data_IF_973614266408
#
_entry.id   IF_973614266408
#
_cell.length_a   1.000
_cell.length_b   1.000
_cell.length_c   1.000
_cell.angle_alpha   90.00
_cell.angle_beta   90.00
_cell.angle_gamma   90.00
#
_symmetry.space_group_name_H-M   'P 1'
#
loop_
_entity.id
_entity.type
_entity.pdbx_description
1 polymer ?
#
# COMPACT_ATOMS: atom_id res chain seq x y z
N UNK A 1 11.92 -8.64 -1.08
CA UNK A 1 11.43 -8.87 -2.56
C UNK A 1 9.90 -9.46 -2.88
N UNK A 2 10.20 -10.83 -2.98
CA UNK A 2 9.01 -11.82 -3.09
C UNK A 2 7.96 -10.82 -2.26
N UNK A 3 7.26 -11.45 -1.25
CA UNK A 3 6.73 -11.18 -0.37
C UNK A 3 5.96 -9.42 -0.40
N UNK A 4 7.23 -9.09 -0.74
CA UNK A 4 6.48 -7.64 -1.09
C UNK A 4 6.36 -7.17 -2.85
N UNK A 5 6.59 -7.62 -3.08
CA UNK A 5 5.43 -8.03 -4.56
C UNK A 5 4.17 -8.54 -4.55
N UNK A 6 3.92 -9.23 -4.57
CA UNK A 6 2.94 -9.95 -3.87
C UNK A 6 1.79 -9.30 -3.09
N UNK A 7 1.83 -8.33 -1.76
CA UNK A 7 1.43 -7.67 -1.13
C UNK A 7 1.12 -6.51 -1.65
N UNK A 8 2.32 -5.91 -2.44
CA UNK A 8 2.14 -4.45 -3.37
C UNK A 8 0.91 -4.51 -4.29
N UNK A 9 0.95 -5.43 -4.78
CA UNK A 9 0.09 -6.03 -6.17
C UNK A 9 -1.28 -5.88 -6.00
N UNK A 10 -1.51 -5.89 -4.43
CA UNK A 10 -3.19 -5.87 -3.84
C UNK A 10 -3.64 -4.68 -3.31
N UNK A 11 -2.70 -3.56 -3.19
CA UNK A 11 -3.02 -2.36 -2.54
C UNK A 11 -3.64 -1.57 -3.20
N UNK A 12 -5.00 -0.62 -2.71
CA UNK A 12 -5.34 0.30 -3.15
C UNK A 12 -5.08 1.59 -3.14
N UNK A 13 -3.51 1.77 -2.65
CA UNK A 13 -3.03 3.12 -2.26
C UNK A 13 -1.53 2.74 -1.14
N UNK A 14 -0.62 3.18 -1.27
CA UNK A 14 0.41 3.38 -0.24
C UNK A 14 0.83 4.49 0.96
N UNK A 15 1.21 4.01 1.96
CA UNK A 15 1.97 4.83 2.59
C UNK A 15 3.28 5.46 2.44
N UNK A 16 4.00 5.81 1.84
CA UNK A 16 5.72 5.65 1.87
C UNK A 16 6.28 6.44 3.51
N UNK A 17 6.77 5.84 3.85
CA UNK A 17 7.51 6.48 5.03
C UNK A 17 8.82 6.78 4.72
N UNK A 18 9.35 7.85 5.14
CA UNK A 18 10.50 8.53 5.11
C UNK A 18 11.17 9.08 6.02
N UNK A 19 12.52 9.09 6.47
CA UNK A 19 13.20 9.79 7.73
C UNK A 19 13.07 11.14 7.48
N UNK A 20 12.89 12.08 8.44
CA UNK A 20 12.81 13.45 8.21
C UNK A 20 14.69 13.86 8.37
N UNK A 21 14.89 13.10 9.11
CA UNK A 21 16.33 13.30 9.81
C UNK A 21 17.71 12.95 8.60
N UNK A 22 17.28 11.45 7.64
CA UNK A 22 17.75 10.95 7.14
C UNK A 22 17.73 10.84 5.21
N UNK A 23 16.41 12.18 5.14
CA UNK A 23 16.01 12.06 3.83
C UNK A 23 15.77 10.76 3.48
N UNK A 24 15.58 10.40 1.88
CA UNK A 24 15.04 9.58 1.15
C UNK A 24 16.27 8.99 0.92
N UNK A 25 16.27 7.42 1.09
CA UNK A 25 17.47 6.58 0.93
C UNK A 25 17.53 5.76 -0.17
N UNK A 26 18.19 4.32 -0.49
CA UNK A 26 18.08 4.09 -1.87
C UNK A 26 17.17 3.15 -1.81
N UNK A 27 16.67 2.65 -0.84
CA UNK A 27 15.19 1.84 -0.32
C UNK A 27 14.15 2.48 -0.71
N UNK A 28 14.03 3.62 -0.29
CA UNK A 28 12.99 4.42 -0.40
C UNK A 28 12.18 4.69 -2.08
N UNK A 29 13.79 4.54 -2.75
CA UNK A 29 13.55 4.42 -4.50
C UNK A 29 12.93 3.11 -5.06
N UNK A 30 13.14 2.19 -4.35
CA UNK A 30 12.97 0.63 -4.73
C UNK A 30 11.58 0.35 -4.14
N UNK A 31 11.39 0.91 -2.81
CA UNK A 31 9.80 0.91 -3.06
C UNK A 31 9.16 1.46 -3.97
N UNK A 32 9.09 2.86 -4.04
CA UNK A 32 8.61 4.16 -5.39
C UNK A 32 8.56 2.61 -6.65
N UNK A 33 9.28 2.37 -7.24
CA UNK A 33 9.64 1.76 -8.02
C UNK A 33 9.20 0.29 -8.22
N UNK A 34 8.95 -0.04 -7.46
CA UNK A 34 8.24 -1.35 -7.02
C UNK A 34 6.96 -0.57 -6.98
N UNK A 35 5.86 0.23 -6.32
CA UNK A 35 4.69 0.36 -6.75
C UNK A 35 4.05 0.97 -7.83
N UNK A 36 5.13 1.57 -8.78
CA UNK A 36 4.50 1.94 -9.98
C UNK A 36 4.25 1.08 -10.79
N UNK A 37 5.62 -0.17 -10.76
CA UNK A 37 5.29 -1.37 -11.30
C UNK A 37 4.18 -2.22 -11.03
N UNK A 38 3.92 -2.59 -9.73
CA UNK A 38 2.88 -3.42 -9.37
C UNK A 38 1.39 -2.51 -9.18
N UNK A 39 1.35 -1.35 -10.12
CA UNK A 39 0.18 -0.64 -9.99
C UNK A 39 -0.43 -0.03 -9.09
N UNK A 40 0.30 0.21 -8.01
CA UNK A 40 -0.16 1.35 -6.87
C UNK A 40 -0.74 3.01 -7.64
N UNK A 41 -2.38 3.00 -7.24
CA UNK A 41 -2.73 3.77 -7.57
C UNK A 41 -2.08 5.09 -7.19
N UNK A 42 -2.12 5.39 -5.88
CA UNK A 42 -1.41 6.69 -5.21
C UNK A 42 -0.72 6.36 -4.12
N UNK A 43 0.21 7.27 -3.58
CA UNK A 43 0.81 7.27 -2.44
C UNK A 43 1.03 8.59 -2.13
N UNK A 44 0.75 8.49 -0.31
CA UNK A 44 1.12 9.80 0.47
C UNK A 44 1.99 9.41 1.26
N UNK A 45 2.99 10.29 1.69
CA UNK A 45 3.91 10.01 2.39
C UNK A 45 4.01 10.45 3.50
N UNK A 46 4.69 9.73 4.33
CA UNK A 46 4.72 10.39 6.13
C UNK A 46 6.26 10.16 6.56
N UNK A 47 6.59 11.84 6.49
CA UNK A 47 8.62 12.05 6.97
C UNK A 47 8.18 11.79 8.54
N UNK A 48 8.84 10.20 8.47
CA UNK A 48 8.71 10.02 10.19
C UNK A 48 10.04 10.79 10.99
N UNK A 49 10.03 10.99 11.96
CA UNK A 49 11.06 10.82 12.92
C UNK A 49 11.31 12.83 12.94
N UNK A 50 10.49 13.47 12.85
CA UNK A 50 10.69 14.72 12.83
C UNK A 50 10.52 15.41 13.94
N UNK A 51 10.52 14.50 14.98
CA UNK A 51 11.00 14.88 16.87
C UNK A 51 12.59 14.98 16.71
N UNK A 52 13.55 14.46 15.88
CA UNK A 52 14.83 14.54 15.86
C UNK A 52 15.33 15.69 15.05
N UNK A 53 14.66 16.38 14.08
CA UNK A 53 15.26 17.49 13.38
C UNK A 53 14.84 19.27 13.68
N UNK A 54 15.45 19.71 14.15
CA UNK A 54 15.20 20.95 14.66
C UNK A 54 15.26 22.64 13.27
N UNK A 55 15.47 21.92 12.36
CA UNK A 55 15.38 22.99 11.24
C UNK A 55 14.13 23.04 10.13
N UNK A 56 13.62 23.75 10.42
CA UNK A 56 12.61 23.92 9.03
C UNK A 56 13.14 23.51 7.98
N UNK A 57 14.51 24.00 7.94
CA UNK A 57 15.06 24.52 6.29
C UNK A 57 15.08 23.09 5.75
N UNK A 58 15.88 22.13 6.76
CA UNK A 58 15.66 20.68 6.37
C UNK A 58 15.04 20.33 5.77
N UNK A 59 13.52 20.26 7.09
CA UNK A 59 12.19 19.19 6.32
C UNK A 59 12.12 19.57 4.97
N UNK A 60 12.12 21.05 4.64
CA UNK A 60 11.39 21.58 3.22
C UNK A 60 12.52 20.79 2.11
N UNK A 61 13.85 20.81 2.87
CA UNK A 61 14.46 20.42 1.59
C UNK A 61 14.42 18.47 1.50
N UNK A 62 14.01 18.09 2.66
CA UNK A 62 13.32 16.44 2.58
C UNK A 62 12.57 16.71 2.16
N UNK A 63 11.37 17.23 1.99
CA UNK A 63 10.29 17.32 1.33
C UNK A 63 9.97 17.41 -0.25
N UNK A 64 10.64 18.13 -0.64
CA UNK A 64 11.10 18.60 -1.98
C UNK A 64 11.84 17.34 -2.66
N UNK A 65 12.51 17.03 -2.31
CA UNK A 65 13.60 15.39 -2.60
C UNK A 65 12.84 14.47 -2.43
N UNK A 66 11.50 13.85 -1.79
CA UNK A 66 10.96 13.26 -2.04
C UNK A 66 9.68 13.47 -3.00
N UNK A 67 9.47 14.75 -3.56
CA UNK A 67 8.57 14.95 -4.47
C UNK A 67 8.90 14.79 -5.39
N UNK A 68 10.33 15.12 -6.14
CA UNK A 68 11.20 15.21 -6.99
C UNK A 68 10.98 13.11 -7.21
N UNK A 69 11.51 12.91 -6.44
CA UNK A 69 11.69 11.24 -6.79
C UNK A 69 10.17 10.75 -7.18
N UNK A 70 9.16 11.02 -6.41
CA UNK A 70 7.94 10.83 -6.83
C UNK A 70 7.41 10.93 -8.04
N UNK A 71 8.27 12.01 -8.66
CA UNK A 71 7.87 12.73 -10.47
C UNK A 71 8.69 11.65 -11.04
N UNK A 72 9.97 11.41 -10.68
CA UNK A 72 11.14 10.72 -11.41
C UNK A 72 10.09 8.98 -11.34
N UNK A 73 9.48 9.09 -10.96
CA UNK A 73 8.67 7.46 -10.83
C UNK A 73 7.43 7.72 -11.60
N UNK A 74 6.91 8.79 -12.34
CA UNK A 74 5.42 9.20 -12.96
C UNK A 74 4.41 8.90 -11.43
N UNK A 75 5.10 9.26 -9.86
CA UNK A 75 3.39 9.86 -9.40
C UNK A 75 3.62 11.07 -9.52
N UNK A 76 2.81 11.82 -9.10
CA UNK A 76 2.37 13.20 -8.99
C UNK A 76 3.18 14.23 -7.84
N UNK A 77 4.34 14.48 -7.63
CA UNK A 77 4.95 14.88 -6.97
C UNK A 77 4.70 15.98 -6.09
N UNK A 78 4.06 16.54 -6.89
CA UNK A 78 3.27 18.59 -6.36
C UNK A 78 1.75 17.96 -5.23
N UNK A 79 1.00 16.94 -6.37
CA UNK A 79 -0.37 16.88 -5.83
C UNK A 79 -0.30 15.61 -4.38
N UNK A 80 0.58 14.90 -4.23
CA UNK A 80 0.76 14.11 -3.12
C UNK A 80 0.80 14.78 -1.95
N UNK A 81 0.08 14.17 -1.03
CA UNK A 81 0.14 14.49 0.31
C UNK A 81 1.36 13.78 1.49
N UNK A 82 2.20 15.44 1.50
CA UNK A 82 3.48 14.85 2.30
C UNK A 82 2.67 15.38 3.82
N UNK A 83 2.82 14.32 4.95
CA UNK A 83 2.53 14.53 6.63
C UNK A 83 4.04 14.81 7.30
N UNK A 84 4.60 15.93 7.70
CA UNK A 84 5.41 15.60 8.87
C UNK A 84 4.97 14.98 10.12
N UNK A 85 5.89 14.39 10.45
CA UNK A 85 5.01 13.37 12.00
C UNK A 85 6.21 13.42 12.63
N UNK A 86 6.22 12.53 13.72
CA UNK A 86 6.95 11.37 14.72
C UNK A 86 5.92 10.62 15.26
N UNK A 87 5.72 9.36 14.60
CA UNK A 87 5.06 7.80 15.09
C UNK A 87 5.27 8.20 16.53
N UNK A 88 6.67 7.86 16.76
CA UNK A 88 7.50 8.01 18.43
C UNK A 88 6.09 8.91 19.21
N UNK A 89 6.37 10.39 19.01
CA UNK A 89 5.44 11.28 20.10
C UNK A 89 4.02 11.07 19.86
N UNK A 90 3.31 10.43 18.45
CA UNK A 90 1.90 9.94 18.55
C UNK A 90 1.97 8.93 19.37
N UNK A 91 2.49 7.34 19.34
CA UNK A 91 2.27 6.47 20.60
C UNK A 91 3.07 7.29 21.92
N UNK A 92 3.27 8.50 22.10
CA UNK A 92 3.42 8.80 23.69
C UNK A 92 2.07 9.70 24.22
N UNK A 93 1.30 9.77 23.27
CA UNK A 93 -0.13 10.54 23.23
C UNK A 93 0.11 12.26 23.40
N UNK A 94 1.53 12.65 22.54
CA UNK A 94 1.93 13.88 22.49
C UNK A 94 0.90 14.84 21.48
N UNK A 95 -0.03 16.14 22.26
CA UNK A 95 -0.89 16.54 21.36
C UNK A 95 -0.06 17.77 20.14
N UNK A 96 0.88 17.71 20.19
CA UNK A 96 2.06 18.43 19.46
C UNK A 96 1.52 18.49 18.40
N UNK A 97 1.57 19.47 17.17
CA UNK A 97 2.06 19.48 15.29
C UNK A 97 2.58 17.84 15.12
N UNK A 98 3.12 17.58 15.35
CA UNK A 98 4.13 16.55 14.90
C UNK A 98 3.75 15.03 15.49
N UNK A 99 3.03 14.96 16.99
CA UNK A 99 2.72 13.67 17.66
C UNK A 99 1.26 13.40 16.93
N UNK A 100 0.17 13.12 17.73
CA UNK A 100 -1.02 12.63 17.48
C UNK A 100 -1.51 13.45 16.48
N UNK A 101 -2.06 14.72 15.96
CA UNK A 101 -2.37 15.51 15.19
C UNK A 101 -1.76 15.18 13.56
N UNK A 102 -0.59 14.95 13.80
CA UNK A 102 -0.11 14.28 12.78
C UNK A 102 -0.32 13.33 11.75
N UNK A 103 -0.50 12.49 12.75
CA UNK A 103 -0.98 11.33 12.72
C UNK A 103 -2.69 10.95 12.76
N UNK A 104 -3.49 11.69 12.47
CA UNK A 104 -4.72 12.34 11.99
C UNK A 104 -4.94 12.56 10.84
N UNK A 105 -3.81 13.80 10.53
CA UNK A 105 -3.65 14.31 9.38
C UNK A 105 -3.17 13.25 8.11
N UNK A 106 -2.40 12.28 8.60
CA UNK A 106 -2.30 11.17 7.68
C UNK A 106 -3.26 10.28 7.20
N UNK A 107 -4.30 9.93 8.32
CA UNK A 107 -5.56 9.61 8.23
C UNK A 107 -6.34 10.28 7.08
N UNK A 108 -6.65 11.49 7.35
CA UNK A 108 -7.29 12.16 6.80
C UNK A 108 -7.14 12.21 5.23
N UNK A 109 -5.65 12.07 5.00
CA UNK A 109 -5.39 12.22 3.51
C UNK A 109 -4.88 10.93 3.73
N UNK A 110 -5.23 9.70 3.67
CA UNK A 110 -5.91 8.40 2.93
C UNK A 110 -7.48 8.62 2.46
N UNK A 111 -8.31 9.04 3.16
CA UNK A 111 -9.97 9.47 3.28
C UNK A 111 -9.90 10.44 1.58
N UNK A 112 -9.40 11.24 2.09
CA UNK A 112 -9.08 12.25 0.82
C UNK A 112 -8.27 11.91 0.16
N UNK A 113 -7.26 11.13 -0.86
CA UNK A 113 -6.39 11.40 -1.59
C UNK A 113 -6.59 9.79 -2.10
N UNK A 114 -6.85 9.09 -1.54
CA UNK A 114 -6.86 7.32 -2.10
C UNK A 114 -7.93 7.40 -2.58
N UNK A 115 -8.43 6.89 -3.78
CA UNK A 115 -9.48 6.43 -4.52
C UNK A 115 -10.32 5.40 -3.59
N UNK A 116 -11.48 5.19 -3.78
CA UNK A 116 -11.97 4.11 -3.44
C UNK A 116 -12.26 3.17 -4.77
N UNK A 117 -11.57 2.19 -4.43
CA UNK A 117 -11.43 1.14 -5.21
C UNK A 117 -12.75 0.65 -6.06
N UNK A 118 -12.82 0.28 -7.74
CA UNK A 118 -13.75 0.14 -8.65
C UNK A 118 -14.05 -1.75 -7.97
N UNK A 119 -14.80 -2.21 -7.33
CA UNK A 119 -15.24 -3.78 -7.62
C UNK A 119 -16.11 -3.98 -8.73
N UNK A 120 -15.72 -4.62 -9.31
CA UNK A 120 -16.73 -5.22 -10.12
C UNK A 120 -17.48 -6.04 -10.06
N UNK A 121 -18.13 -6.22 -8.80
CA UNK A 121 -19.23 -7.45 -8.21
C UNK A 121 -20.64 -8.11 -9.45
N UNK A 122 -20.33 -7.11 -9.93
CA UNK A 122 -22.06 -7.88 -11.70
C UNK A 122 -20.56 -8.55 -12.72
N UNK A 123 -19.36 -8.56 -12.39
CA UNK A 123 -19.00 -9.68 -13.50
C UNK A 123 -18.86 -11.02 -12.98
N UNK A 124 -18.07 -12.29 -13.78
CA UNK A 124 -18.14 -13.49 -13.32
C UNK A 124 -17.10 -13.30 -12.29
N UNK A 125 -17.03 -14.27 -11.41
CA UNK A 125 -16.23 -14.19 -10.46
C UNK A 125 -14.31 -14.25 -10.73
N UNK A 126 -13.90 -13.91 -10.29
CA UNK A 126 -12.31 -14.22 -10.73
C UNK A 126 -11.15 -13.99 -9.33
N UNK A 127 -10.46 -15.28 -9.00
CA UNK A 127 -9.64 -14.75 -8.21
C UNK A 127 -8.20 -15.42 -8.43
N UNK A 128 -7.21 -14.77 -8.97
CA UNK A 128 -6.05 -15.11 -8.92
C UNK A 128 -5.28 -15.78 -7.84
N UNK A 129 -4.45 -17.58 -8.02
CA UNK A 129 -4.30 -17.84 -6.98
C UNK A 129 -2.92 -17.16 -6.38
N UNK A 130 -2.63 -17.39 -5.32
CA UNK A 130 -1.58 -16.67 -4.49
C UNK A 130 -0.59 -17.70 -3.98
N UNK A 131 -1.22 -18.56 -2.58
CA UNK A 131 -0.64 -19.39 -2.37
C UNK A 131 -1.77 -20.33 -2.22
N UNK A 132 -1.11 -22.00 -2.02
CA UNK A 132 -2.06 -23.40 -1.81
C UNK A 132 -1.29 -23.77 -0.68
N UNK A 133 -2.41 -24.71 0.15
CA UNK A 133 -2.02 -25.23 1.24
C UNK A 133 -2.68 -26.42 1.24
N UNK A 134 -2.19 -27.32 1.89
CA UNK A 134 -2.60 -29.03 2.12
C UNK A 134 -3.23 -28.72 3.90
N UNK A 135 -5.11 -28.62 4.22
CA UNK A 135 -5.31 -28.67 5.62
C UNK A 135 -5.61 -30.16 5.50
N UNK A 136 -5.55 -31.07 7.09
CA UNK A 136 -5.91 -32.41 7.28
C UNK A 136 -7.45 -31.92 7.56
N UNK A 137 -7.91 -33.12 6.90
CA UNK A 137 -9.70 -32.89 7.20
C UNK A 137 -10.61 -32.08 6.01
N UNK A 138 -9.88 -30.84 5.55
CA UNK A 138 -10.51 -29.80 4.64
C UNK A 138 -9.48 -30.05 3.35
N UNK A 139 -8.53 -30.88 2.87
CA UNK A 139 -7.89 -30.91 1.69
C UNK A 139 -6.93 -29.90 0.91
N UNK A 140 -7.33 -29.35 0.21
CA UNK A 140 -6.58 -27.94 -0.90
C UNK A 140 -7.47 -27.29 -0.71
N UNK A 141 -6.39 -26.12 0.24
CA UNK A 141 -6.66 -24.58 0.35
C UNK A 141 -6.03 -23.65 -0.68
N UNK A 142 -6.69 -22.85 -1.28
CA UNK A 142 -6.05 -21.68 -2.16
C UNK A 142 -6.38 -20.54 -1.35
N UNK A 143 -5.44 -19.37 -1.08
CA UNK A 143 -6.06 -18.16 -1.02
C UNK A 143 -5.37 -17.21 -2.24
N UNK A 144 -6.26 -16.27 -1.88
CA UNK A 144 -6.24 -15.49 -3.10
C UNK A 144 -6.60 -13.74 -2.98
N UNK A 145 -6.82 -12.77 -3.57
CA UNK A 145 -7.59 -11.78 -3.58
C UNK A 145 -8.61 -11.80 -4.66
N UNK A 146 -9.99 -11.66 -4.21
CA UNK A 146 -11.07 -11.69 -5.32
C UNK A 146 -11.07 -10.35 -5.98
N UNK A 147 -10.35 -10.90 -7.58
CA UNK A 147 -10.39 -9.36 -8.18
C UNK A 147 -11.65 -8.90 -9.27
N UNK A 148 -12.86 -9.80 -9.05
CA UNK A 148 -13.92 -9.23 -9.40
C UNK A 148 -14.91 -10.65 -8.93
N UNK A 149 -15.95 -10.02 -9.09
CA UNK A 149 -17.50 -11.21 -8.71
C UNK A 149 -17.56 -10.95 -7.43
N UNK A 150 -18.54 -12.37 -7.66
CA UNK A 150 -18.93 -12.80 -5.98
C UNK A 150 -18.32 -14.58 -5.87
N UNK A 151 -18.26 -15.02 -4.76
CA UNK A 151 -18.45 -16.15 -4.86
C UNK A 151 -19.06 -16.71 -3.48
N UNK A 152 -19.83 -17.61 -3.33
CA UNK A 152 -20.31 -18.17 -1.92
C UNK A 152 -19.39 -19.75 -1.83
N UNK A 153 -19.75 -19.81 -0.66
CA UNK A 153 -19.50 -21.58 -0.31
C UNK A 153 -20.94 -22.38 -0.81
N UNK A 154 -20.35 -23.28 -2.01
CA UNK A 154 -21.33 -24.10 -2.43
C UNK A 154 -21.29 -23.71 -3.91
N UNK A 155 -20.79 -22.61 -4.20
CA UNK A 155 -20.53 -22.16 -5.73
C UNK A 155 -19.78 -23.42 -6.63
N UNK A 156 -20.15 -23.44 -7.88
CA UNK A 156 -19.03 -24.22 -8.99
C UNK A 156 -18.48 -23.89 -9.21
N UNK A 157 -17.00 -23.59 -9.22
CA UNK A 157 -15.97 -23.00 -9.58
C UNK A 157 -15.08 -23.80 -10.39
N UNK A 158 -14.66 -23.05 -11.37
CA UNK A 158 -12.94 -23.34 -12.43
C UNK A 158 -12.00 -23.09 -12.45
N UNK A 159 -10.98 -24.08 -11.76
CA UNK A 159 -9.70 -24.00 -11.59
C UNK A 159 -8.97 -23.92 -13.03
N UNK A 160 -8.53 -22.58 -14.00
CA UNK A 160 -7.67 -22.60 -14.80
C UNK A 160 -6.47 -22.20 -15.26
N UNK A 161 -5.87 -22.90 -15.68
CA UNK A 161 -4.02 -22.27 -15.10
C UNK A 161 -3.52 -23.30 -16.73
N UNK A 162 -2.30 -23.79 -16.24
CA UNK A 162 -1.84 -24.40 -17.63
C UNK A 162 -1.83 -25.55 -17.83
N UNK A 163 -2.57 -26.16 -17.05
CA UNK A 163 -3.21 -27.68 -17.04
C UNK A 163 -4.61 -27.21 -17.30
N UNK A 164 -5.73 -28.57 -18.00
CA UNK A 164 -6.97 -28.38 -18.23
C UNK A 164 -7.80 -28.05 -17.19
N UNK A 165 -8.79 -27.54 -17.42
CA UNK A 165 -9.39 -26.91 -16.80
C UNK A 165 -10.63 -28.22 -15.71
N UNK A 166 -10.32 -27.79 -14.66
CA UNK A 166 -11.06 -28.42 -14.22
C UNK A 166 -12.31 -27.76 -13.02
N UNK A 167 -13.30 -28.34 -12.64
CA UNK A 167 -14.17 -28.01 -12.11
C UNK A 167 -14.31 -28.10 -10.80
N UNK A 168 -14.64 -27.69 -9.96
CA UNK A 168 -14.87 -28.18 -8.19
C UNK A 168 -15.89 -26.82 -7.62
N UNK A 169 -16.06 -27.30 -6.30
CA UNK A 169 -17.26 -26.88 -5.21
C UNK A 169 -16.27 -25.65 -4.46
N UNK A 170 -16.56 -24.84 -4.12
CA UNK A 170 -15.98 -23.62 -3.32
C UNK A 170 -16.79 -23.77 -1.77
#
# INVERSE_FOLDING_TARGET
VKNMITGAAQMDGAILVVSAADGPMPQTREHILLSRQVGVPKIVVFMNKADMVDDDELLELVEMEVRELLDQYEFPGDDTPVIIGSALKALEGDASDIGVPAVQKLVDALDEYIPEPERPVDLPFLMPIEDVFSISGRGTVVTGRVARGIVKVGDEIEIVGIRDTQTTTC
#
